data_IF_722696849354
#
_entry.id   IF_722696849354
#
_cell.length_a   1.000
_cell.length_b   1.000
_cell.length_c   1.000
_cell.angle_alpha   90.00
_cell.angle_beta   90.00
_cell.angle_gamma   90.00
#
_symmetry.space_group_name_H-M   'P 1'
#
loop_
_entity.id
_entity.type
_entity.pdbx_description
1 polymer ?
#
# COMPACT_ATOMS: atom_id res chain seq x y z
N UNK A 1 -73.44 27.50 7.61
CA UNK A 1 -72.80 28.16 6.57
C UNK A 1 -70.87 27.99 6.47
N UNK A 2 -70.64 27.28 5.74
CA UNK A 2 -69.11 27.24 5.29
C UNK A 2 -67.84 27.54 6.40
N UNK A 3 -67.66 26.64 7.43
CA UNK A 3 -66.43 26.62 7.20
C UNK A 3 -65.27 26.48 6.14
N UNK A 4 -63.54 26.79 6.13
CA UNK A 4 -62.71 26.63 5.26
C UNK A 4 -61.18 26.39 6.18
N UNK A 5 -61.15 25.63 7.27
CA UNK A 5 -59.99 25.24 7.32
C UNK A 5 -59.18 23.86 7.04
N UNK A 6 -58.26 24.46 6.34
CA UNK A 6 -56.46 23.40 5.85
C UNK A 6 -56.60 22.64 6.77
N UNK A 7 -56.35 21.11 6.88
CA UNK A 7 -55.46 20.65 5.56
C UNK A 7 -54.09 20.48 7.09
N UNK A 8 -53.74 19.63 7.60
CA UNK A 8 -52.90 18.78 8.09
C UNK A 8 -52.76 17.14 7.84
N UNK A 9 -52.29 16.57 6.86
CA UNK A 9 -52.26 15.32 6.33
C UNK A 9 -51.40 14.64 6.87
N UNK A 10 -51.06 14.28 8.09
CA UNK A 10 -49.85 13.25 8.97
C UNK A 10 -49.67 11.66 7.87
N UNK A 11 -48.30 12.08 6.96
CA UNK A 11 -48.40 10.55 6.18
C UNK A 11 -47.17 10.15 6.96
N UNK A 12 -47.64 8.59 7.79
CA UNK A 12 -46.84 7.52 8.69
C UNK A 12 -46.35 6.99 7.84
N UNK A 13 -45.16 7.19 6.77
CA UNK A 13 -44.07 6.21 6.09
C UNK A 13 -43.95 5.22 7.32
N UNK A 14 -44.55 3.83 6.79
CA UNK A 14 -43.87 2.59 7.27
C UNK A 14 -42.80 2.08 6.65
N UNK A 15 -41.59 1.92 7.25
CA UNK A 15 -40.36 1.55 6.72
C UNK A 15 -40.86 0.28 6.21
N UNK A 16 -41.16 -0.91 5.45
CA UNK A 16 -40.83 -1.93 4.78
C UNK A 16 -39.45 -2.50 4.84
N UNK A 17 -39.28 -2.86 5.64
CA UNK A 17 -37.88 -4.17 5.38
C UNK A 17 -38.45 -5.20 4.20
N UNK A 18 -37.96 -4.47 3.08
CA UNK A 18 -37.75 -5.74 2.16
C UNK A 18 -36.74 -6.87 2.13
N UNK A 19 -37.49 -7.66 2.91
CA UNK A 19 -36.91 -9.34 3.25
C UNK A 19 -37.24 -9.67 1.70
N UNK A 20 -35.64 -9.69 0.74
CA UNK A 20 -35.43 -10.29 -0.56
C UNK A 20 -35.65 -11.81 -0.41
N UNK A 21 -37.25 -11.75 -1.02
CA UNK A 21 -37.21 -14.03 -1.10
C UNK A 21 -36.39 -14.08 -2.26
N UNK A 22 -35.29 -15.19 -1.87
CA UNK A 22 -34.59 -15.53 -2.88
C UNK A 22 -35.58 -17.27 -3.18
N UNK A 23 -35.45 -17.00 -4.59
CA UNK A 23 -35.79 -18.25 -5.33
C UNK A 23 -35.57 -19.56 -4.96
N UNK A 24 -35.64 -20.78 -4.47
CA UNK A 24 -35.37 -21.88 -3.57
C UNK A 24 -35.25 -22.71 -5.03
N UNK A 25 -34.00 -21.92 -5.04
CA UNK A 25 -32.77 -23.11 -6.20
C UNK A 25 -32.61 -24.49 -5.11
N UNK A 26 -32.35 -25.62 -6.26
CA UNK A 26 -32.29 -27.22 -5.51
C UNK A 26 -30.95 -27.07 -5.25
N UNK A 27 -29.98 -26.23 -5.24
CA UNK A 27 -28.63 -26.24 -4.57
C UNK A 27 -27.97 -24.97 -4.20
N UNK A 28 -26.94 -24.85 -3.75
CA UNK A 28 -26.21 -23.03 -3.20
C UNK A 28 -25.04 -22.91 -3.55
N UNK A 29 -24.68 -21.93 -4.00
CA UNK A 29 -23.57 -21.39 -4.96
C UNK A 29 -22.53 -20.53 -3.87
N UNK A 30 -21.30 -20.37 -3.88
CA UNK A 30 -20.26 -19.65 -3.30
C UNK A 30 -19.41 -18.97 -4.35
N UNK A 31 -19.68 -17.60 -4.54
CA UNK A 31 -18.36 -17.22 -5.18
C UNK A 31 -16.94 -16.76 -3.86
N UNK A 32 -15.95 -16.60 -5.04
CA UNK A 32 -14.74 -16.49 -4.48
C UNK A 32 -14.21 -15.90 -5.50
N UNK A 33 -12.90 -14.69 -4.49
CA UNK A 33 -12.09 -14.19 -5.54
C UNK A 33 -10.58 -14.11 -5.42
N UNK A 34 -10.19 -14.10 -6.17
CA UNK A 34 -8.18 -14.68 -6.17
C UNK A 34 -7.72 -13.44 -5.43
N UNK A 35 -8.30 -12.78 -5.32
CA UNK A 35 -7.52 -11.49 -4.15
C UNK A 35 -9.34 -11.13 -3.66
N UNK A 36 -9.20 -10.26 -2.25
CA UNK A 36 -10.00 -9.41 -1.58
C UNK A 36 -10.32 -7.89 -2.17
N UNK A 37 -9.30 -7.64 -2.98
CA UNK A 37 -9.34 -6.11 -3.59
C UNK A 37 -8.49 -5.62 -4.88
N UNK A 38 -8.75 -4.42 -4.92
CA UNK A 38 -7.98 -4.33 -6.23
C UNK A 38 -7.52 -2.25 -6.09
N UNK A 39 -6.40 -2.27 -5.92
CA UNK A 39 -6.06 -0.79 -6.21
C UNK A 39 -6.43 -0.22 -7.79
N UNK A 40 -7.19 0.99 -8.50
CA UNK A 40 -7.18 1.39 -9.80
C UNK A 40 -6.82 3.16 -9.24
N UNK A 41 -6.27 3.37 -10.72
CA UNK A 41 -6.49 4.81 -10.40
C UNK A 41 -7.82 5.55 -11.11
N UNK A 42 -7.53 6.48 -10.90
CA UNK A 42 -8.69 6.70 -12.17
C UNK A 42 -8.17 7.02 -13.38
N UNK A 43 -9.71 6.70 -14.50
CA UNK A 43 -9.12 6.72 -15.70
C UNK A 43 -8.18 5.05 -16.42
N UNK A 44 -8.05 4.59 -15.48
CA UNK A 44 -7.52 2.93 -15.34
C UNK A 44 -8.36 1.84 -15.50
N UNK A 45 -8.21 0.62 -15.59
CA UNK A 45 -8.60 -0.47 -15.26
C UNK A 45 -8.08 -1.50 -14.91
N UNK A 46 -8.46 -2.55 -14.39
CA UNK A 46 -7.87 -3.87 -13.69
C UNK A 46 -8.59 -5.17 -13.24
N UNK A 47 -8.24 -5.82 -13.28
CA UNK A 47 -9.10 -7.52 -13.56
C UNK A 47 -8.52 -8.34 -12.07
N UNK A 48 -9.68 -8.55 -11.67
CA UNK A 48 -9.24 -9.86 -11.12
C UNK A 48 -10.31 -11.18 -10.98
N UNK A 49 -9.77 -12.70 -11.10
CA UNK A 49 -10.56 -13.62 -11.28
C UNK A 49 -11.38 -14.34 -10.07
N UNK A 50 -12.62 -14.23 -11.04
CA UNK A 50 -13.56 -15.07 -9.78
C UNK A 50 -13.83 -16.51 -9.50
N UNK A 51 -14.01 -17.21 -8.65
CA UNK A 51 -14.71 -18.73 -8.77
C UNK A 51 -15.96 -18.65 -8.16
N UNK A 52 -16.81 -19.33 -9.04
CA UNK A 52 -18.55 -19.97 -8.41
C UNK A 52 -17.88 -21.20 -8.18
N UNK A 53 -18.20 -21.82 -6.63
CA UNK A 53 -18.01 -23.28 -6.38
C UNK A 53 -19.32 -24.03 -6.16
N UNK A 54 -20.11 -24.63 -6.16
CA UNK A 54 -21.30 -25.55 -5.94
C UNK A 54 -20.55 -25.45 -4.32
N UNK A 55 -21.92 -25.72 -3.55
CA UNK A 55 -22.05 -25.58 -2.25
C UNK A 55 -22.61 -26.89 -1.52
N UNK A 56 -23.71 -26.87 -2.23
CA UNK A 56 -24.80 -27.64 -2.05
C UNK A 56 -25.52 -28.40 -3.55
N UNK A 57 -26.57 -29.45 -3.47
CA UNK A 57 -26.85 -29.67 -4.70
C UNK A 57 -26.89 -30.22 -6.02
N UNK A 58 -27.71 -29.84 -7.12
CA UNK A 58 -26.94 -30.01 -8.34
C UNK A 58 -26.91 -29.56 -9.44
N UNK A 59 -25.56 -29.49 -9.96
CA UNK A 59 -25.34 -28.27 -10.82
C UNK A 59 -25.69 -28.32 -12.25
N UNK A 60 -26.66 -26.93 -12.48
CA UNK A 60 -27.20 -26.44 -13.85
C UNK A 60 -27.67 -25.09 -13.49
N UNK A 61 -27.37 -24.40 -14.71
CA UNK A 61 -27.99 -23.20 -14.48
C UNK A 61 -27.61 -22.01 -14.05
N UNK A 62 -26.76 -21.95 -13.03
CA UNK A 62 -26.19 -20.33 -12.34
C UNK A 62 -25.95 -19.56 -13.14
N UNK A 63 -26.40 -18.21 -12.77
CA UNK A 63 -25.63 -17.09 -13.42
C UNK A 63 -24.82 -16.33 -12.08
N UNK A 64 -23.87 -15.69 -12.91
CA UNK A 64 -23.07 -14.61 -11.71
C UNK A 64 -23.94 -13.33 -12.01
N UNK A 65 -24.26 -12.49 -11.44
CA UNK A 65 -25.19 -10.99 -11.11
C UNK A 65 -24.25 -9.66 -10.41
N UNK A 66 -23.84 -8.89 -11.50
CA UNK A 66 -23.13 -7.77 -10.80
C UNK A 66 -24.75 -6.78 -9.39
N UNK A 67 -24.85 -6.95 -8.22
CA UNK A 67 -26.06 -6.90 -7.71
C UNK A 67 -26.00 -4.59 -7.97
N UNK A 68 -24.61 -4.38 -7.76
CA UNK A 68 -25.12 -3.04 -7.73
C UNK A 68 -24.15 -2.08 -8.44
N UNK A 69 -24.60 -2.90 -9.82
CA UNK A 69 -24.26 -1.62 -11.30
C UNK A 69 -24.40 -0.36 -11.23
N UNK A 70 -25.89 -0.14 -10.68
CA UNK A 70 -26.27 1.13 -10.99
C UNK A 70 -25.52 2.12 -9.95
N UNK A 71 -25.02 1.88 -9.27
CA UNK A 71 -24.42 2.55 -7.97
C UNK A 71 -23.02 2.54 -8.06
N UNK A 72 -22.39 1.51 -9.06
CA UNK A 72 -21.19 2.01 -9.69
C UNK A 72 -21.00 2.54 -10.57
N UNK A 73 -21.96 2.69 -11.51
CA UNK A 73 -21.65 3.46 -13.14
C UNK A 73 -21.86 4.75 -12.26
N UNK A 74 -22.65 5.42 -11.41
CA UNK A 74 -23.16 6.67 -10.90
C UNK A 74 -21.50 7.25 -10.10
N UNK A 75 -21.02 6.59 -9.19
CA UNK A 75 -19.62 6.52 -8.76
C UNK A 75 -18.67 6.77 -9.99
N UNK A 76 -18.69 5.96 -11.36
CA UNK A 76 -17.71 6.71 -12.81
C UNK A 76 -17.36 5.02 -12.36
N UNK A 77 -17.48 3.96 -11.82
CA UNK A 77 -17.42 2.75 -11.73
C UNK A 77 -17.97 1.80 -12.41
N UNK A 78 -16.98 1.02 -13.87
CA UNK A 78 -17.96 0.01 -14.79
C UNK A 78 -17.60 -1.01 -14.10
N UNK A 79 -18.08 -2.21 -14.38
CA UNK A 79 -17.29 -3.31 -13.95
C UNK A 79 -18.14 -4.35 -15.00
N UNK A 80 -17.62 -5.37 -15.87
CA UNK A 80 -18.12 -6.32 -16.43
C UNK A 80 -17.32 -8.07 -16.38
N UNK A 81 -18.13 -9.03 -16.15
CA UNK A 81 -17.57 -10.42 -16.04
C UNK A 81 -17.73 -10.94 -17.48
N UNK A 82 -16.41 -12.02 -17.55
CA UNK A 82 -16.01 -12.39 -18.69
C UNK A 82 -16.79 -13.77 -18.56
N UNK A 83 -17.68 -14.40 -17.77
CA UNK A 83 -18.54 -15.47 -17.96
C UNK A 83 -19.81 -15.38 -16.90
N UNK A 84 -20.79 -14.62 -17.30
CA UNK A 84 -21.55 -14.89 -16.35
C UNK A 84 -23.05 -16.17 -16.02
N UNK A 85 -22.78 -17.45 -16.75
CA UNK A 85 -23.66 -18.17 -16.90
C UNK A 85 -22.80 -19.69 -16.90
N UNK A 86 -22.43 -20.69 -16.17
CA UNK A 86 -21.90 -21.91 -16.54
C UNK A 86 -22.64 -22.58 -15.22
N UNK A 87 -22.36 -23.97 -15.25
CA UNK A 87 -22.57 -24.85 -14.23
C UNK A 87 -21.25 -24.92 -13.08
N UNK A 88 -21.29 -24.64 -11.99
CA UNK A 88 -20.89 -24.72 -11.35
C UNK A 88 -20.00 -26.11 -10.66
N UNK A 89 -18.62 -25.98 -10.78
CA UNK A 89 -17.15 -25.25 -10.80
C UNK A 89 -17.15 -24.25 -11.77
N UNK A 90 -17.10 -23.52 -11.78
CA UNK A 90 -16.32 -22.23 -13.22
C UNK A 90 -15.57 -21.13 -12.68
N UNK A 91 -14.28 -20.48 -13.08
CA UNK A 91 -14.03 -19.47 -13.32
C UNK A 91 -14.26 -18.39 -14.16
N UNK A 92 -14.07 -17.32 -13.53
CA UNK A 92 -14.47 -15.44 -14.63
C UNK A 92 -13.43 -14.72 -14.29
N UNK A 93 -13.04 -13.62 -15.32
CA UNK A 93 -12.24 -12.92 -15.33
C UNK A 93 -13.23 -11.18 -14.96
N UNK A 94 -13.43 -10.78 -13.85
CA UNK A 94 -14.08 -9.35 -13.55
C UNK A 94 -13.14 -8.58 -14.01
N UNK A 95 -13.44 -7.45 -14.66
CA UNK A 95 -13.34 -6.42 -15.12
C UNK A 95 -13.62 -5.05 -14.61
N UNK A 96 -12.86 -4.04 -13.85
CA UNK A 96 -13.25 -2.94 -13.83
C UNK A 96 -12.64 -1.85 -13.96
N UNK A 97 -13.26 -1.28 -14.94
CA UNK A 97 -12.93 0.44 -15.39
C UNK A 97 -13.12 1.79 -14.76
N UNK A 98 -12.36 2.39 -14.06
CA UNK A 98 -12.50 3.74 -13.20
C UNK A 98 -12.69 4.42 -14.21
N UNK A 99 -13.69 5.75 -14.09
CA UNK A 99 -13.45 6.83 -14.88
C UNK A 99 -12.44 7.62 -14.12
N UNK A 100 -11.71 8.64 -15.00
CA UNK A 100 -11.29 9.83 -14.80
C UNK A 100 -11.76 10.84 -13.61
N UNK A 101 -12.78 11.06 -13.69
CA UNK A 101 -13.30 11.80 -12.96
C UNK A 101 -14.26 10.82 -11.83
N UNK A 102 -13.94 9.65 -10.98
CA UNK A 102 -14.30 8.59 -10.04
C UNK A 102 -13.31 9.50 -8.72
N UNK A 103 -14.41 9.63 -8.14
CA UNK A 103 -13.57 10.23 -6.66
C UNK A 103 -12.57 9.12 -5.86
N UNK A 104 -11.53 9.27 -5.16
CA UNK A 104 -10.63 8.52 -4.32
C UNK A 104 -11.43 8.18 -3.24
N UNK A 105 -11.45 6.62 -3.55
CA UNK A 105 -12.40 5.83 -2.18
C UNK A 105 -12.45 4.83 -2.18
N UNK A 106 -13.79 4.49 -1.32
CA UNK A 106 -13.59 2.55 -1.15
C UNK A 106 -14.94 2.67 -1.78
N UNK A 107 -14.77 1.27 -2.90
CA UNK A 107 -16.24 1.19 -3.35
C UNK A 107 -16.27 -0.30 -3.31
N UNK A 108 -17.62 -0.66 -3.19
CA UNK A 108 -17.92 -2.03 -2.65
C UNK A 108 -18.61 -2.46 -3.99
N UNK A 109 -17.92 -3.54 -4.78
CA UNK A 109 -18.51 -4.41 -5.88
C UNK A 109 -19.10 -5.84 -5.24
N UNK A 110 -20.39 -6.17 -5.76
CA UNK A 110 -21.56 -7.11 -4.47
C UNK A 110 -21.61 -7.70 -6.59
N UNK A 111 -21.37 -9.31 -6.07
CA UNK A 111 -21.73 -10.25 -7.12
C UNK A 111 -22.59 -10.83 -6.32
N UNK A 112 -23.24 -12.09 -7.03
CA UNK A 112 -24.28 -12.95 -6.42
C UNK A 112 -24.26 -13.93 -7.68
N UNK A 113 -24.37 -15.73 -6.70
CA UNK A 113 -24.98 -16.42 -7.99
C UNK A 113 -26.64 -16.52 -8.09
N UNK A 114 -27.30 -16.68 -9.07
CA UNK A 114 -28.97 -16.95 -9.10
C UNK A 114 -29.09 -18.10 -9.93
N UNK A 115 -30.60 -18.42 -10.12
CA UNK A 115 -31.01 -19.61 -10.85
C UNK A 115 -30.73 -20.53 -10.11
N UNK A 116 -30.61 -21.86 -10.51
CA UNK A 116 -30.90 -23.12 -9.68
C UNK A 116 -30.04 -23.39 -8.83
N UNK A 117 -28.92 -22.56 -8.14
CA UNK A 117 -27.40 -22.82 -7.18
C UNK A 117 -27.49 -21.20 -6.61
N UNK A 118 -28.36 -20.78 -6.43
CA UNK A 118 -27.73 -19.32 -5.63
C UNK A 118 -26.96 -18.68 -4.80
N UNK A 119 -26.63 -18.11 -4.23
CA UNK A 119 -25.86 -17.89 -3.69
C UNK A 119 -26.28 -17.52 -2.22
N UNK A 120 -26.13 -17.92 -1.02
CA UNK A 120 -27.15 -17.22 0.05
C UNK A 120 -26.51 -16.14 0.54
N UNK A 121 -24.90 -15.69 0.53
CA UNK A 121 -25.08 -14.45 0.30
C UNK A 121 -24.38 -13.58 -0.93
N UNK A 122 -24.58 -12.35 -0.45
CA UNK A 122 -23.35 -11.32 -1.51
C UNK A 122 -21.64 -11.91 -1.34
N UNK A 123 -21.25 -12.09 -2.56
CA UNK A 123 -19.90 -12.12 -2.45
C UNK A 123 -19.28 -10.71 -2.77
N UNK A 124 -18.28 -9.68 -1.89
CA UNK A 124 -18.24 -8.36 -1.38
C UNK A 124 -16.63 -8.38 -1.75
N UNK A 125 -15.89 -7.68 -3.11
CA UNK A 125 -14.75 -7.31 -3.00
C UNK A 125 -14.63 -5.79 -3.48
N UNK A 126 -13.32 -5.18 -3.03
CA UNK A 126 -13.10 -4.06 -3.06
C UNK A 126 -12.51 -3.51 -3.93
N UNK A 127 -13.36 -2.26 -4.36
CA UNK A 127 -11.98 -1.50 -4.88
C UNK A 127 -11.83 -0.26 -4.55
N UNK A 128 -10.11 0.25 -4.67
CA UNK A 128 -9.81 1.14 -3.93
C UNK A 128 -9.20 2.28 -5.37
N UNK A 129 -10.07 3.31 -5.65
CA UNK A 129 -9.90 4.29 -6.04
C UNK A 129 -8.61 5.46 -5.46
N UNK A 130 -7.69 5.50 -6.46
CA UNK A 130 -6.76 6.23 -5.97
C UNK A 130 -6.68 7.77 -5.86
N UNK A 131 -5.75 8.44 -4.76
CA UNK A 131 -6.39 9.74 -5.04
C UNK A 131 -5.88 10.47 -6.62
N UNK A 132 -6.16 10.92 -7.45
CA UNK A 132 -6.19 11.74 -8.39
C UNK A 132 -4.76 12.95 -8.34
N UNK A 133 -3.48 12.19 -8.88
CA UNK A 133 -2.41 12.99 -8.78
C UNK A 133 -2.83 14.13 -9.41
N UNK A 134 -2.51 15.36 -9.10
CA UNK A 134 -2.10 16.68 -9.70
C UNK A 134 -1.13 16.09 -10.90
N UNK A 135 -1.60 15.58 -12.06
CA UNK A 135 -0.52 16.15 -13.30
C UNK A 135 0.37 17.51 -13.36
N UNK A 136 0.88 17.75 -12.37
CA UNK A 136 2.32 18.22 -12.98
C UNK A 136 2.88 17.64 -13.29
N UNK A 137 2.74 17.10 -15.08
CA UNK A 137 4.14 16.59 -15.76
C UNK A 137 5.30 17.06 -15.82
N UNK A 138 5.91 17.13 -14.39
CA UNK A 138 7.44 17.35 -14.69
C UNK A 138 8.34 15.41 -15.43
N UNK A 139 8.51 16.02 -16.50
CA UNK A 139 9.18 14.86 -17.07
C UNK A 139 10.70 14.53 -16.11
N UNK A 140 10.67 14.20 -14.89
CA UNK A 140 11.80 13.63 -14.20
C UNK A 140 12.60 12.21 -15.37
N UNK A 141 13.07 12.43 -15.86
CA UNK A 141 13.89 11.22 -16.34
C UNK A 141 13.90 10.12 -15.72
N UNK A 142 14.26 8.65 -15.57
CA UNK A 142 14.37 7.69 -15.30
C UNK A 142 15.85 7.59 -13.90
N UNK A 143 15.33 8.19 -12.97
CA UNK A 143 16.56 8.10 -11.85
C UNK A 143 16.31 7.17 -11.02
N UNK A 144 17.24 6.14 -11.08
CA UNK A 144 17.49 5.02 -9.75
C UNK A 144 17.33 5.35 -8.61
N UNK A 145 16.79 6.63 -8.61
CA UNK A 145 16.82 7.14 -6.77
C UNK A 145 15.24 7.22 -6.50
N UNK A 146 15.05 6.56 -5.05
CA UNK A 146 14.28 5.76 -4.61
C UNK A 146 13.34 7.47 -4.74
N UNK A 147 11.95 6.88 -4.71
CA UNK A 147 10.67 7.86 -4.64
C UNK A 147 9.86 7.92 -3.92
N UNK A 148 8.80 8.13 -3.41
CA UNK A 148 7.72 7.72 -2.76
C UNK A 148 6.60 9.12 -2.79
N UNK A 149 5.58 8.78 -3.36
CA UNK A 149 4.30 9.40 -3.86
C UNK A 149 3.45 9.80 -2.73
N UNK A 150 2.50 10.61 -2.29
CA UNK A 150 1.66 10.84 -1.59
C UNK A 150 0.68 9.40 -2.17
N UNK A 151 -0.05 8.96 -1.25
CA UNK A 151 -1.28 7.58 -1.60
C UNK A 151 -2.24 8.45 -0.70
N UNK A 152 -2.50 8.31 0.63
CA UNK A 152 -3.70 8.83 1.31
C UNK A 152 -3.00 9.69 2.73
N UNK A 153 -3.69 10.17 3.02
CA UNK A 153 -3.76 11.33 4.35
C UNK A 153 -4.88 11.80 5.46
N UNK A 154 -4.41 11.29 6.66
CA UNK A 154 -5.43 12.53 7.60
C UNK A 154 -4.57 13.47 8.01
N UNK A 155 -5.43 14.50 8.51
CA UNK A 155 -4.80 15.81 8.60
C UNK A 155 -5.74 16.17 9.98
N UNK A 156 -5.33 16.76 11.13
CA UNK A 156 -5.85 17.49 12.08
C UNK A 156 -4.94 18.17 12.80
N UNK A 157 -5.45 19.36 13.41
CA UNK A 157 -4.89 20.47 14.45
C UNK A 157 -4.85 19.69 15.90
N UNK A 158 -3.79 19.45 16.37
CA UNK A 158 -3.47 18.66 17.82
C UNK A 158 -3.34 20.13 18.38
N UNK A 159 -4.17 19.74 20.35
CA UNK A 159 -3.16 20.67 20.72
C UNK A 159 -2.24 19.48 22.09
N UNK A 160 -1.48 20.26 22.25
CA UNK A 160 -0.73 19.69 23.35
C UNK A 160 -1.32 19.36 24.42
N UNK A 161 -2.32 19.73 25.14
CA UNK A 161 -2.95 19.59 26.25
C UNK A 161 -3.60 18.24 25.93
N UNK A 162 -4.80 18.29 25.26
CA UNK A 162 -5.69 17.34 24.57
C UNK A 162 -5.12 16.27 23.77
N UNK A 163 -4.14 16.13 23.21
CA UNK A 163 -3.42 15.12 21.82
C UNK A 163 -4.56 14.50 21.06
N UNK A 164 -4.41 13.90 20.30
CA UNK A 164 -5.05 13.42 19.13
C UNK A 164 -5.16 11.96 18.71
N UNK A 165 -6.16 11.42 18.03
CA UNK A 165 -5.67 10.26 17.01
C UNK A 165 -6.61 10.33 15.78
N UNK A 166 -5.84 9.15 15.09
CA UNK A 166 -5.73 9.19 13.95
C UNK A 166 -5.46 8.25 13.12
N UNK A 167 -6.36 7.84 12.50
CA UNK A 167 -6.85 6.34 11.36
C UNK A 167 -6.51 6.91 10.33
N UNK A 168 -5.65 5.72 9.48
CA UNK A 168 -5.86 5.69 8.27
C UNK A 168 -5.78 4.58 7.44
N UNK A 169 -6.38 4.50 6.41
CA UNK A 169 -6.05 2.63 5.45
C UNK A 169 -4.65 3.02 4.67
N UNK A 170 -4.17 1.91 5.01
CA UNK A 170 -3.21 1.61 4.40
C UNK A 170 -3.66 1.16 2.65
N UNK A 171 -2.54 0.93 2.13
CA UNK A 171 -2.76 0.28 0.56
C UNK A 171 -3.33 -1.06 0.87
N UNK A 172 -2.93 -1.95 1.17
CA UNK A 172 -3.29 -3.32 1.54
C UNK A 172 -4.61 -3.00 2.44
N UNK A 173 -5.11 -2.08 2.54
CA UNK A 173 -6.72 -2.08 3.65
C UNK A 173 -6.19 -2.92 5.08
N UNK A 174 -5.59 -2.40 5.28
CA UNK A 174 -5.21 -2.65 6.85
C UNK A 174 -4.99 -1.00 7.49
N UNK A 175 -5.83 -0.67 8.66
CA UNK A 175 -5.72 0.54 9.36
C UNK A 175 -4.23 0.64 10.36
N UNK A 176 -3.97 1.51 10.11
CA UNK A 176 -3.00 2.38 10.85
C UNK A 176 -3.37 3.20 11.70
N UNK A 177 -3.12 2.99 13.29
CA UNK A 177 -3.74 4.12 14.05
C UNK A 177 -2.65 4.85 14.33
N UNK A 178 -2.54 6.38 14.52
CA UNK A 178 -1.51 6.93 16.01
C UNK A 178 -2.77 7.98 16.40
N UNK A 179 -1.76 7.60 17.92
CA UNK A 179 -2.08 8.26 18.54
C UNK A 179 -1.43 8.95 19.25
N UNK A 180 -1.40 10.15 19.24
CA UNK A 180 -0.67 11.88 19.71
C UNK A 180 -0.79 11.78 21.71
N UNK A 181 -0.23 11.86 22.67
CA UNK A 181 -0.68 11.74 23.80
C UNK A 181 -0.99 12.85 24.19
N UNK A 182 -1.82 13.17 24.99
CA UNK A 182 -1.80 14.47 25.83
C UNK A 182 -0.62 15.20 26.74
N UNK A 183 -0.05 16.29 26.51
CA UNK A 183 1.31 16.15 26.80
C UNK A 183 2.63 16.59 26.21
N UNK A 184 1.88 16.23 24.49
CA UNK A 184 3.03 16.09 23.16
C UNK A 184 2.98 17.12 22.67
N UNK A 185 4.36 18.01 23.05
CA UNK A 185 4.73 19.13 21.96
C UNK A 185 5.72 18.97 20.93
N UNK A 186 5.36 20.10 20.08
CA UNK A 186 6.54 19.61 18.84
C UNK A 186 7.88 20.66 18.73
N UNK A 187 9.00 20.27 19.24
CA UNK A 187 10.33 21.00 18.79
C UNK A 187 10.66 21.21 17.15
N UNK A 188 10.61 22.71 16.83
CA UNK A 188 10.85 22.92 15.73
C UNK A 188 12.05 23.95 15.22
N UNK A 189 13.13 23.40 15.49
CA UNK A 189 14.11 24.55 16.03
C UNK A 189 14.17 25.32 17.02
N UNK A 190 14.35 26.62 16.66
CA UNK A 190 14.08 27.30 18.37
C UNK A 190 12.58 27.53 18.91
N UNK A 191 11.81 26.84 18.35
CA UNK A 191 10.38 26.81 19.02
C UNK A 191 9.92 25.85 19.66
N UNK A 192 9.23 25.67 20.22
CA UNK A 192 8.06 24.36 20.77
C UNK A 192 6.39 25.04 20.73
N UNK A 193 6.49 24.13 19.95
CA UNK A 193 4.77 24.28 19.81
C UNK A 193 3.52 23.77 20.63
N UNK A 194 3.13 24.04 21.06
CA UNK A 194 1.74 23.46 21.83
C UNK A 194 0.45 23.44 21.25
N UNK A 195 0.50 23.88 20.05
CA UNK A 195 -0.46 24.14 18.82
C UNK A 195 -0.05 23.67 17.22
N UNK A 196 -0.56 22.88 16.58
CA UNK A 196 0.49 22.14 15.37
C UNK A 196 -0.45 21.53 14.70
N UNK A 197 -0.39 21.69 12.90
CA UNK A 197 -0.97 20.57 12.35
C UNK A 197 -0.26 19.23 12.10
N UNK A 198 -0.89 17.84 12.76
CA UNK A 198 -0.48 16.86 12.34
C UNK A 198 -1.31 16.01 11.07
N UNK A 199 0.05 15.45 10.52
CA UNK A 199 -0.52 14.51 9.47
C UNK A 199 0.09 13.08 9.35
N UNK A 200 -0.96 12.13 9.63
CA UNK A 200 -0.37 10.72 9.20
C UNK A 200 -0.86 10.70 7.56
N UNK A 201 0.54 10.09 6.53
CA UNK A 201 0.21 9.83 5.24
C UNK A 201 1.05 8.80 4.81
N UNK A 202 0.51 7.86 4.02
CA UNK A 202 0.96 7.04 3.14
C UNK A 202 1.51 7.00 1.94
N UNK A 203 2.39 5.93 1.51
CA UNK A 203 3.19 6.49 0.08
C UNK A 203 3.07 5.43 -0.60
N UNK A 204 3.17 5.51 -1.93
CA UNK A 204 3.67 4.56 -3.21
C UNK A 204 5.39 4.53 -3.35
N UNK A 205 5.90 4.08 -3.38
CA UNK A 205 7.22 3.70 -3.25
C UNK A 205 7.35 3.50 -4.80
N UNK A 206 8.64 3.77 -5.80
CA UNK A 206 9.14 3.80 -6.55
C UNK A 206 10.82 3.64 -6.92
N UNK A 207 11.46 2.91 -7.40
CA UNK A 207 13.02 2.91 -7.79
C UNK A 207 13.73 2.08 -5.80
N UNK A 208 13.02 1.67 -5.01
CA UNK A 208 13.70 0.89 -3.77
C UNK A 208 13.60 -0.39 -3.69
N UNK A 209 14.81 -1.13 -3.48
CA UNK A 209 14.45 -2.14 -3.13
C UNK A 209 14.91 -2.30 -1.46
N UNK A 210 14.35 -3.73 -0.95
CA UNK A 210 14.66 -3.59 0.46
C UNK A 210 16.38 -3.80 0.71
N UNK A 211 16.74 -3.50 2.21
CA UNK A 211 18.23 -3.15 2.10
C UNK A 211 18.48 -4.05 2.24
N UNK A 212 20.43 -4.15 1.77
CA UNK A 212 21.02 -5.30 1.61
C UNK A 212 20.81 -6.76 3.04
N UNK A 213 20.59 -6.10 4.07
CA UNK A 213 20.51 -6.91 5.44
C UNK A 213 19.57 -7.52 5.73
N UNK A 214 18.44 -6.88 4.95
CA UNK A 214 16.95 -7.69 4.74
C UNK A 214 16.87 -8.39 3.19
N UNK A 215 17.68 -8.26 2.32
CA UNK A 215 17.65 -8.71 0.87
C UNK A 215 16.43 -9.44 0.35
N UNK A 216 16.02 -10.38 0.96
CA UNK A 216 14.66 -11.29 1.17
C UNK A 216 13.02 -10.15 1.69
N UNK A 217 13.30 -9.35 2.41
CA UNK A 217 12.29 -9.07 2.94
C UNK A 217 11.38 -7.74 1.73
N UNK A 218 10.17 -8.01 1.84
CA UNK A 218 9.19 -7.24 0.59
C UNK A 218 9.14 -6.28 0.78
N UNK A 219 9.36 -5.06 0.32
CA UNK A 219 8.84 -3.49 -0.10
C UNK A 219 7.37 -3.72 0.01
N UNK A 220 6.82 -3.15 0.60
CA UNK A 220 5.17 -2.42 0.52
C UNK A 220 5.17 -1.29 0.23
N UNK A 221 4.90 -0.28 0.84
CA UNK A 221 4.60 0.99 1.18
C UNK A 221 5.34 1.88 1.97
N UNK A 222 5.32 3.34 1.61
CA UNK A 222 5.99 4.16 2.63
C UNK A 222 4.62 4.80 4.04
N UNK A 223 4.99 5.52 4.94
CA UNK A 223 4.10 6.03 6.13
C UNK A 223 5.42 7.17 6.36
N UNK A 224 4.76 8.01 6.69
CA UNK A 224 5.57 8.55 7.49
C UNK A 224 4.39 10.09 8.20
N UNK A 225 4.80 10.38 9.79
CA UNK A 225 4.52 11.61 10.34
C UNK A 225 4.84 12.80 9.76
N UNK A 226 4.08 13.83 9.63
CA UNK A 226 4.11 15.37 9.20
C UNK A 226 3.63 16.40 10.08
N UNK A 227 4.58 17.50 10.36
CA UNK A 227 4.13 18.34 11.36
C UNK A 227 4.28 19.26 10.33
N UNK A 228 2.88 19.94 10.60
CA UNK A 228 2.82 21.47 9.55
C UNK A 228 3.28 21.56 8.02
N UNK A 229 3.13 19.98 8.13
CA UNK A 229 3.41 19.69 6.45
C UNK A 229 4.81 18.81 5.96
N UNK A 230 5.63 18.86 6.61
CA UNK A 230 7.12 18.88 7.02
C UNK A 230 7.33 17.13 7.45
N UNK A 231 8.02 16.52 6.45
CA UNK A 231 8.40 15.30 7.23
C UNK A 231 10.12 15.98 7.01
N UNK A 232 11.17 15.74 8.89
CA UNK A 232 12.44 16.35 8.80
C UNK A 232 12.98 15.26 10.51
N UNK A 233 13.66 15.05 10.26
CA UNK A 233 14.90 14.65 11.42
C UNK A 233 14.98 15.58 12.82
N UNK A 234 15.22 17.15 12.19
CA UNK A 234 15.34 17.92 13.02
C UNK A 234 13.84 18.53 13.39
N UNK A 235 12.61 17.96 13.57
CA UNK A 235 12.13 18.00 14.33
C UNK A 235 11.37 16.69 14.93
N UNK A 236 11.01 17.05 16.36
CA UNK A 236 10.85 16.10 17.28
C UNK A 236 9.32 16.22 18.37
N UNK A 237 8.71 15.27 18.30
CA UNK A 237 7.45 15.64 19.87
C UNK A 237 8.15 15.16 20.70
N UNK A 238 7.98 15.93 21.79
CA UNK A 238 8.54 16.06 23.45
C UNK A 238 7.69 16.42 24.50
N UNK A 239 8.27 16.19 25.44
CA UNK A 239 7.02 16.49 26.59
C UNK A 239 7.27 18.09 26.85
N UNK A 240 6.70 18.40 27.85
CA UNK A 240 6.69 19.62 28.04
C UNK A 240 8.07 20.25 29.01
N UNK A 241 8.95 19.17 29.61
CA UNK A 241 10.55 19.35 29.76
C UNK A 241 11.49 19.10 28.34
N UNK A 242 11.25 18.84 27.38
CA UNK A 242 11.85 18.72 26.16
C UNK A 242 12.48 17.42 25.92
N UNK A 243 11.72 16.65 26.62
CA UNK A 243 12.51 15.31 26.72
C UNK A 243 11.63 14.50 25.58
N UNK A 244 11.86 13.60 24.78
CA UNK A 244 11.61 12.54 23.94
C UNK A 244 9.77 12.19 24.55
N UNK A 245 9.02 12.31 23.65
CA UNK A 245 8.03 11.88 23.33
C UNK A 245 7.25 10.98 22.58
N UNK A 246 7.32 9.69 22.06
CA UNK A 246 6.95 8.91 21.26
C UNK A 246 5.66 8.85 21.45
N UNK A 247 4.86 9.03 20.01
CA UNK A 247 3.70 8.76 19.71
C UNK A 247 3.61 7.26 19.36
N UNK A 248 2.02 6.91 19.86
CA UNK A 248 1.59 5.74 19.59
C UNK A 248 1.59 5.13 18.34
N UNK A 249 1.77 4.29 17.70
CA UNK A 249 1.49 3.96 16.57
C UNK A 249 1.16 2.09 16.68
N UNK A 250 0.00 2.04 16.20
CA UNK A 250 -0.74 0.62 15.96
C UNK A 250 -1.11 0.06 14.59
N UNK A 251 -0.44 -0.82 14.14
CA UNK A 251 -1.01 -1.63 12.84
C UNK A 251 -1.08 -2.39 12.35
N UNK A 252 -2.75 -3.14 11.83
CA UNK A 252 -3.35 -4.72 11.98
C UNK A 252 -2.62 -5.09 10.89
N UNK A 253 -1.29 -5.97 11.34
CA UNK A 253 0.02 -6.62 10.60
C UNK A 253 -0.23 -7.74 11.75
N UNK A 254 0.53 -8.53 11.57
CA UNK A 254 1.01 -9.74 12.25
C UNK A 254 2.40 -9.96 12.29
N UNK A 255 2.69 -10.56 13.24
CA UNK A 255 4.53 -10.65 13.66
C UNK A 255 5.73 -10.70 12.07
N UNK A 256 5.04 -11.15 10.85
CA UNK A 256 5.76 -10.74 10.02
C UNK A 256 6.00 -9.48 9.47
N UNK A 257 4.89 -8.66 9.50
CA UNK A 257 5.29 -6.97 9.21
C UNK A 257 6.47 -6.33 9.88
N UNK A 258 6.97 -5.61 9.59
CA UNK A 258 8.42 -4.89 10.12
C UNK A 258 8.41 -3.19 9.45
N UNK A 259 8.99 -2.87 9.87
CA UNK A 259 9.53 -0.84 9.03
C UNK A 259 10.83 -0.81 9.06
N UNK A 260 11.20 0.12 8.17
CA UNK A 260 12.55 0.91 8.30
C UNK A 260 12.08 2.25 8.56
N UNK A 261 13.26 3.32 9.41
CA UNK A 261 13.66 3.78 8.94
C UNK A 261 14.05 4.40 7.77
N UNK A 262 13.69 5.48 6.92
CA UNK A 262 14.25 6.18 5.97
C UNK A 262 14.95 7.87 5.88
N UNK A 263 15.89 7.71 5.87
CA UNK A 263 16.51 9.40 5.97
C UNK A 263 16.95 9.89 4.84
N UNK A 264 17.25 11.38 4.72
CA UNK A 264 18.39 11.78 3.69
C UNK A 264 17.49 11.89 2.39
N UNK A 265 16.51 11.58 2.16
CA UNK A 265 15.71 12.49 1.45
C UNK A 265 15.22 13.49 1.65
N UNK A 266 14.71 14.32 0.56
CA UNK A 266 14.14 15.66 0.43
C UNK A 266 12.31 16.26 0.05
N UNK A 267 11.43 16.23 0.61
CA UNK A 267 9.87 17.04 0.26
C UNK A 267 10.19 17.31 -0.86
N UNK A 268 9.66 17.34 -1.88
CA UNK A 268 9.06 17.94 -2.83
C UNK A 268 7.48 17.94 -3.12
N UNK A 269 6.44 18.82 -3.16
CA UNK A 269 5.06 18.88 -3.04
C UNK A 269 5.07 17.98 -1.94
N UNK A 270 3.64 17.31 -2.77
CA UNK A 270 4.06 15.92 -1.81
C UNK A 270 4.49 14.54 -2.08
N UNK A 271 5.75 14.71 -2.78
CA UNK A 271 6.46 13.56 -2.48
C UNK A 271 7.75 13.82 -1.94
N UNK A 272 8.41 12.50 -1.97
CA UNK A 272 9.53 12.65 -0.81
C UNK A 272 10.78 11.83 -1.64
N UNK A 273 11.95 12.34 -2.01
CA UNK A 273 13.18 12.00 -3.51
C UNK A 273 14.46 11.80 -2.44
N UNK A 274 14.84 10.35 -2.81
CA UNK A 274 16.20 9.99 -2.66
C UNK A 274 16.09 9.68 -1.19
N UNK A 275 17.34 9.72 -0.89
CA UNK A 275 17.74 9.22 0.81
C UNK A 275 18.12 7.78 1.05
N UNK A 276 17.96 6.93 2.26
CA UNK A 276 17.81 5.48 2.33
C UNK A 276 18.09 4.87 3.77
N UNK A 277 18.31 3.35 3.76
CA UNK A 277 17.77 3.17 4.73
C UNK A 277 18.41 3.71 6.10
N UNK A 278 18.09 3.49 7.15
CA UNK A 278 19.67 3.64 8.24
C UNK A 278 19.40 2.41 9.52
N UNK A 279 18.17 2.02 10.09
CA UNK A 279 17.98 0.74 10.64
C UNK A 279 16.69 0.74 10.57
N UNK A 280 16.35 -0.79 10.95
CA UNK A 280 14.74 -1.28 11.42
C UNK A 280 14.54 -0.55 12.67
N UNK A 281 12.97 -0.71 12.46
CA UNK A 281 12.31 -0.19 13.86
C UNK A 281 11.63 -1.37 14.23
N UNK A 282 11.46 -0.99 15.39
CA UNK A 282 11.47 -2.74 16.60
C UNK A 282 9.49 -2.46 17.06
N UNK A 283 9.24 -3.30 16.39
CA UNK A 283 7.63 -3.32 16.80
C UNK A 283 7.06 -4.29 17.48
N UNK A 284 6.57 -4.55 19.02
CA UNK A 284 5.82 -5.22 19.13
C UNK A 284 4.32 -5.87 18.75
N UNK A 285 4.54 -6.88 18.83
CA UNK A 285 3.80 -7.84 18.61
C UNK A 285 2.17 -8.02 19.76
N UNK A 286 0.89 -7.93 19.34
CA UNK A 286 -0.13 -8.12 19.91
C UNK A 286 -0.75 -9.08 19.66
N UNK A 287 -0.48 -10.02 19.70
CA UNK A 287 -1.49 -11.12 19.60
C UNK A 287 -2.91 -11.36 20.07
N UNK A 288 -3.54 -10.60 20.89
CA UNK A 288 -4.39 -10.51 21.10
C UNK A 288 -5.74 -9.44 20.48
N UNK A 289 -5.04 -8.43 20.24
CA UNK A 289 -5.53 -7.28 18.58
C UNK A 289 -5.42 -7.51 17.31
N UNK A 290 -4.37 -8.62 17.06
CA UNK A 290 -3.31 -8.96 15.63
C UNK A 290 -3.11 -7.96 14.98
N UNK A 291 -2.50 -6.48 16.13
CA UNK A 291 -1.34 -5.64 15.63
C UNK A 291 -0.35 -5.61 15.84
N UNK A 292 0.29 -4.77 15.44
CA UNK A 292 1.91 -4.35 15.93
C UNK A 292 1.89 -3.03 16.31
N UNK A 293 2.56 -2.31 17.37
CA UNK A 293 2.71 -1.60 17.70
C UNK A 293 3.92 -1.17 18.52
N UNK A 294 4.51 0.27 17.65
CA UNK A 294 5.64 1.13 17.54
C UNK A 294 5.32 2.31 18.55
N UNK A 295 5.91 2.57 20.01
CA UNK A 295 6.29 3.62 21.05
C UNK A 295 7.41 4.63 21.14
N UNK A 296 8.32 4.38 19.79
CA UNK A 296 9.46 4.84 19.84
C UNK A 296 9.37 5.72 18.55
N UNK A 297 8.29 6.11 17.45
CA UNK A 297 8.43 6.95 17.13
C UNK A 297 8.16 8.22 17.75
N UNK A 298 9.26 9.06 17.54
CA UNK A 298 9.43 10.71 18.31
C UNK A 298 9.54 11.32 17.17
N UNK A 299 10.39 11.24 15.63
CA UNK A 299 10.63 12.25 14.98
C UNK A 299 9.79 11.58 13.35
N UNK A 300 9.10 13.12 13.03
CA UNK A 300 8.80 12.85 11.55
C UNK A 300 9.79 12.51 10.13
N UNK A 301 9.49 11.33 10.45
CA UNK A 301 10.72 10.60 9.18
C UNK A 301 9.49 9.72 8.08
N UNK A 302 10.65 9.92 6.95
CA UNK A 302 10.05 7.82 6.72
C UNK A 302 10.70 7.30 6.77
N UNK A 303 9.12 6.19 6.77
CA UNK A 303 9.24 4.88 7.24
C UNK A 303 8.77 3.73 6.34
N UNK A 304 9.32 2.49 5.61
CA UNK A 304 8.96 1.99 5.13
C UNK A 304 8.48 0.44 5.34
N UNK A 305 7.18 0.32 5.17
CA UNK A 305 6.20 -0.92 5.76
C UNK A 305 7.26 -2.46 4.86
N UNK A 306 7.83 -3.51 5.09
CA UNK A 306 7.98 -4.85 4.34
C UNK A 306 7.32 -5.79 5.37
N UNK A 307 7.51 -6.88 4.74
CA UNK A 307 7.03 -8.14 4.85
C UNK A 307 8.16 -9.11 4.82
N UNK A 308 8.82 -9.82 6.22
CA UNK A 308 9.57 -10.77 6.34
C UNK A 308 8.27 -12.05 6.05
N UNK A 309 9.04 -12.64 4.76
CA UNK A 309 8.56 -13.67 4.04
C UNK A 309 9.16 -14.41 5.13
N UNK A 310 7.58 -15.72 5.48
CA UNK A 310 7.81 -16.63 6.26
C UNK A 310 8.71 -17.77 6.13
N UNK A 311 10.26 -17.91 6.69
CA UNK A 311 10.04 -19.22 6.25
C UNK A 311 9.43 -20.71 6.09
N UNK A 312 9.12 -20.57 4.89
CA UNK A 312 8.65 -21.65 4.33
C UNK A 312 9.26 -22.67 4.15
N UNK A 313 9.73 -23.43 5.44
CA UNK A 313 9.78 -24.55 5.42
C UNK A 313 9.32 -25.79 4.73
N UNK A 314 10.18 -25.62 2.98
CA UNK A 314 9.64 -26.61 1.92
C UNK A 314 9.66 -27.85 2.77
N UNK A 315 8.37 -28.47 3.60
CA UNK A 315 8.07 -30.04 3.10
C UNK A 315 8.37 -29.95 1.65
N UNK A 316 8.86 -29.80 1.00
CA UNK A 316 8.82 -31.01 -0.32
C UNK A 316 8.79 -32.31 -0.21
N UNK A 317 7.40 -32.97 0.06
CA UNK A 317 7.38 -34.21 -0.13
C UNK A 317 7.12 -34.71 -1.45
N UNK A 318 8.16 -34.49 -2.22
CA UNK A 318 8.37 -34.87 -3.48
C UNK A 318 7.98 -36.28 -4.15
N UNK A 319 6.58 -36.63 -4.86
CA UNK A 319 7.31 -38.19 -4.60
C UNK A 319 7.68 -39.36 -5.48
N UNK A 320 8.49 -39.48 -5.32
CA UNK A 320 9.49 -40.63 -5.53
C UNK A 320 8.90 -41.55 -6.72
N UNK A 321 9.12 -40.87 -7.80
CA UNK A 321 9.06 -41.94 -8.75
C UNK A 321 10.86 -42.49 -9.36
N UNK A 322 10.49 -43.56 -8.88
CA UNK A 322 11.85 -44.06 -9.24
C UNK A 322 11.91 -45.06 -11.15
N UNK A 323 12.66 -44.25 -11.29
CA UNK A 323 12.97 -44.03 -13.29
C UNK A 323 14.57 -45.02 -12.52
N UNK A 324 14.56 -46.30 -13.19
CA UNK A 324 15.85 -47.33 -13.24
C UNK A 324 15.89 -47.32 -14.69
N UNK A 325 17.54 -47.02 -15.08
CA UNK A 325 17.94 -47.30 -16.31
C UNK A 325 19.29 -46.84 -16.36
N UNK A 326 20.24 -47.72 -16.74
CA UNK A 326 21.78 -48.33 -16.10
C UNK A 326 22.67 -47.23 -16.28
N UNK A 327 23.84 -47.56 -15.38
CA UNK A 327 24.79 -46.84 -15.55
C UNK A 327 26.00 -47.16 -16.40
N UNK A 328 26.56 -46.30 -17.14
CA UNK A 328 28.01 -46.66 -17.64
C UNK A 328 29.09 -45.50 -17.05
N UNK A 329 30.05 -45.66 -16.81
CA UNK A 329 31.05 -44.97 -16.46
C UNK A 329 32.05 -44.61 -17.80
N UNK A 330 31.79 -43.26 -17.66
CA UNK A 330 33.37 -43.37 -17.49
C UNK A 330 34.18 -42.34 -17.00
N UNK A 331 35.30 -42.02 -15.60
CA UNK A 331 36.89 -41.75 -16.19
C UNK A 331 37.24 -40.81 -15.75
N UNK A 332 37.98 -39.89 -14.53
CA UNK A 332 38.60 -39.41 -14.22
C UNK A 332 39.45 -38.76 -15.59
N UNK A 333 39.43 -37.48 -15.75
CA UNK A 333 40.90 -37.01 -16.20
C UNK A 333 40.87 -35.53 -15.59
N UNK A 334 42.14 -35.05 -14.82
CA UNK A 334 42.95 -33.83 -14.15
C UNK A 334 43.58 -33.74 -15.46
N UNK A 335 43.45 -32.63 -15.91
CA UNK A 335 44.36 -31.52 -16.35
C UNK A 335 44.58 -29.84 -16.53
N UNK A 336 45.24 -28.99 -15.60
CA UNK A 336 46.22 -28.48 -15.30
C UNK A 336 45.30 -26.96 -16.28
N UNK A 337 45.36 -25.65 -14.93
CA UNK A 337 45.32 -24.51 -15.89
C UNK A 337 46.35 -23.86 -17.11
N UNK A 338 45.71 -22.87 -17.88
CA UNK A 338 46.51 -21.93 -18.02
C UNK A 338 45.70 -20.25 -17.76
N UNK A 339 46.59 -19.23 -17.85
CA UNK A 339 46.80 -18.02 -17.14
C UNK A 339 46.50 -17.09 -18.57
N UNK A 340 45.84 -15.94 -17.92
CA UNK A 340 45.64 -14.59 -18.56
C UNK A 340 44.64 -14.80 -19.63
N UNK A 341 43.66 -13.62 -20.28
CA UNK A 341 44.26 -11.46 -19.52
C UNK A 341 43.30 -11.42 -19.51
N UNK A 342 44.18 -10.24 -18.61
CA UNK A 342 43.35 -8.69 -17.97
C UNK A 342 42.99 -7.81 -19.38
N UNK A 343 41.76 -7.28 -19.43
CA UNK A 343 41.56 -6.27 -19.56
C UNK A 343 40.91 -5.01 -19.44
N UNK A 344 42.23 -4.17 -19.09
CA UNK A 344 41.66 -3.20 -17.89
C UNK A 344 42.02 -1.75 -19.77
N UNK A 345 40.27 -1.46 -19.48
CA UNK A 345 39.73 -0.11 -20.00
C UNK A 345 40.43 1.20 -19.58
N UNK A 346 41.36 2.02 -19.75
CA UNK A 346 41.86 2.90 -19.79
C UNK A 346 41.76 4.44 -19.52
N UNK A 347 39.99 4.49 -19.08
CA UNK A 347 39.21 5.58 -19.56
C UNK A 347 39.00 6.83 -18.30
N UNK A 348 39.72 6.21 -17.00
CA UNK A 348 39.22 6.95 -15.53
C UNK A 348 40.47 7.55 -15.23
N UNK A 349 41.81 7.49 -15.71
CA UNK A 349 42.42 8.35 -14.87
C UNK A 349 43.10 9.63 -15.95
N UNK A 350 42.25 9.70 -17.86
CA UNK A 350 42.70 10.80 -18.29
C UNK A 350 41.64 12.16 -17.62
N UNK A 351 40.23 11.57 -17.57
CA UNK A 351 39.49 12.51 -16.23
C UNK A 351 39.75 12.98 -15.63
N UNK A 352 40.77 12.49 -14.45
CA UNK A 352 41.07 12.59 -13.13
C UNK A 352 42.05 13.49 -13.18
N UNK A 353 42.97 13.44 -14.18
CA UNK A 353 44.14 14.65 -14.48
C UNK A 353 43.63 15.47 -15.08
N UNK A 354 43.17 15.63 -15.90
CA UNK A 354 41.90 16.75 -16.50
C UNK A 354 41.63 17.61 -15.40
N UNK A 355 40.65 17.35 -14.58
CA UNK A 355 39.69 17.76 -13.67
C UNK A 355 41.00 18.37 -12.06
N UNK A 356 41.92 17.78 -12.16
CA UNK A 356 43.09 18.17 -10.97
C UNK A 356 43.81 19.52 -12.06
N UNK A 357 44.15 19.40 -13.12
CA UNK A 357 45.16 20.55 -13.49
C UNK A 357 43.95 21.70 -14.01
N UNK A 358 42.48 21.63 -14.17
CA UNK A 358 41.41 22.63 -14.20
C UNK A 358 41.40 23.61 -12.69
N UNK A 359 41.12 22.68 -11.47
CA UNK A 359 41.66 22.98 -9.91
C UNK A 359 42.78 23.96 -9.79
N UNK A 360 44.02 23.17 -10.46
CA UNK A 360 45.33 23.67 -10.33
C UNK A 360 45.25 25.57 -10.92
N UNK A 361 44.69 25.62 -11.71
CA UNK A 361 44.39 26.84 -12.81
C UNK A 361 43.83 27.72 -12.08
N UNK A 362 42.12 27.21 -11.54
CA UNK A 362 41.40 28.13 -11.18
C UNK A 362 42.14 28.95 -9.62
N UNK A 363 42.87 28.21 -9.22
CA UNK A 363 43.73 28.04 -8.13
C UNK A 363 44.68 29.37 -8.11
N UNK A 364 45.65 29.21 -9.26
CA UNK A 364 46.65 29.78 -9.55
C UNK A 364 45.94 31.26 -9.62
N UNK A 365 44.72 31.13 -10.33
CA UNK A 365 44.15 32.57 -11.50
C UNK A 365 43.34 33.12 -10.27
N UNK A 366 43.12 32.46 -9.13
CA UNK A 366 42.32 33.29 -7.98
C UNK A 366 43.57 33.65 -7.10
N UNK A 367 44.90 33.43 -6.73
CA UNK A 367 45.88 33.61 -6.22
C UNK A 367 46.64 34.83 -6.69
N UNK A 368 46.45 35.04 -8.23
CA UNK A 368 47.03 36.43 -8.90
C UNK A 368 46.00 37.75 -8.70
N UNK A 369 44.84 37.52 -8.48
CA UNK A 369 43.80 38.39 -8.11
C UNK A 369 44.04 39.37 -7.05
N UNK A 370 44.97 38.36 -6.03
CA UNK A 370 44.93 38.90 -4.55
C UNK A 370 46.05 39.82 -4.24
N UNK A 371 46.99 40.16 -5.48
CA UNK A 371 48.22 41.37 -5.30
C UNK A 371 47.79 42.18 -6.34
#
# INVERSE_FOLDING_TARGET
MNAKSAAMLTIFSFVLLSTVSFASGIGTSKITFSSANLTIAPGAAGTVSYTVSLTSGKVWGTNTNLVNSANLSNEGINVSLSKTYSDPNYTGVMTIKVSSATKPGRYAVLLNATGDDPSVTNALFTVFVKTSAVNTTTTVPPTTVPAFSLYNSTTKAVNATKGARFSLMAMDGKLINVTVPAGTYVEMGNKTLSSYNFTLAIYTISNLSAPSSASKDIVTYGFAYLVNGLISPAISFVNATGADMPLITTAQYNSSWTSWTFLGGKQVNTSYIGGSYKFADVWTYNSTAEDIVNTQFFKPVMWVFMIKPSNVTTTSTAPTTVSTIPTTTPTTISTTAPYTSSNNSSTDYYAAAIIIILIAAVIAYAMRRKK
#
